data_IF_963874507364
#
_entry.id   IF_963874507364
#
_cell.length_a   1.000
_cell.length_b   1.000
_cell.length_c   1.000
_cell.angle_alpha   90.00
_cell.angle_beta   90.00
_cell.angle_gamma   90.00
#
_symmetry.space_group_name_H-M   'P 1'
#
loop_
_entity.id
_entity.type
_entity.pdbx_description
1 polymer ?
#
# COMPACT_ATOMS: atom_id res chain seq x y z
N UNK A 1 -19.83 -6.97 16.18
CA UNK A 1 -19.86 -6.03 15.64
C UNK A 1 -19.58 -6.19 13.95
N UNK A 2 -19.69 -6.25 12.55
CA UNK A 2 -19.04 -6.26 11.49
C UNK A 2 -18.48 -5.24 11.29
N UNK A 3 -17.30 -4.75 11.22
CA UNK A 3 -16.15 -4.13 10.85
C UNK A 3 -16.26 -3.53 9.63
N UNK A 4 -16.58 -2.55 9.01
CA UNK A 4 -16.24 -2.54 7.46
C UNK A 4 -15.12 -1.42 7.23
N UNK A 5 -14.19 -1.14 6.15
CA UNK A 5 -13.36 -0.45 5.79
C UNK A 5 -13.72 0.70 4.71
N UNK A 6 -13.58 1.38 4.80
CA UNK A 6 -13.96 2.61 3.82
C UNK A 6 -13.29 3.25 3.43
N UNK A 7 -12.41 3.40 2.20
CA UNK A 7 -11.31 3.74 1.38
C UNK A 7 -11.09 4.99 0.68
N UNK A 8 -10.32 5.75 1.10
CA UNK A 8 -10.14 7.10 0.60
C UNK A 8 -9.42 6.88 -0.15
N UNK A 9 -9.33 8.02 -1.63
CA UNK A 9 -8.42 8.34 -2.73
C UNK A 9 -6.70 8.20 -2.21
N UNK A 10 -6.49 8.82 -1.29
CA UNK A 10 -5.25 8.87 -0.73
C UNK A 10 -5.07 7.60 0.37
N UNK A 11 -5.65 6.50 -0.19
CA UNK A 11 -5.32 5.68 0.80
C UNK A 11 -6.01 5.43 2.42
N UNK A 12 -6.09 6.62 3.12
CA UNK A 12 -6.57 7.02 4.29
C UNK A 12 -7.98 5.73 4.31
N UNK A 13 -8.17 5.13 5.58
CA UNK A 13 -9.33 4.27 6.03
C UNK A 13 -9.97 4.92 6.93
N UNK A 14 -11.15 5.00 6.53
CA UNK A 14 -12.60 5.29 7.61
C UNK A 14 -12.97 3.67 7.96
N UNK A 15 -12.71 3.62 9.34
CA UNK A 15 -13.68 2.39 9.69
C UNK A 15 -14.67 2.53 10.53
N UNK A 16 -15.93 1.65 9.96
CA UNK A 16 -17.48 1.84 10.54
C UNK A 16 -17.51 0.75 11.16
N UNK A 17 -18.67 0.42 12.34
CA UNK A 17 -19.41 -0.49 12.37
C UNK A 17 -20.55 -0.64 12.20
N UNK A 18 -20.78 -1.90 11.58
CA UNK A 18 -21.90 -2.33 10.85
C UNK A 18 -22.43 -3.15 11.84
N UNK A 19 -23.77 -3.06 11.41
CA UNK A 19 -25.02 -3.88 12.57
C UNK A 19 -25.37 -4.92 11.53
N UNK A 20 -25.87 -4.95 10.06
CA UNK A 20 -26.87 -5.09 9.24
C UNK A 20 -26.38 -4.69 7.96
N UNK A 21 -26.35 -4.98 7.07
CA UNK A 21 -26.03 -4.92 5.79
C UNK A 21 -27.22 -5.65 4.44
N UNK A 22 -27.47 -4.70 3.44
CA UNK A 22 -28.30 -5.62 2.29
C UNK A 22 -27.16 -5.20 1.09
N UNK A 23 -27.26 -6.38 0.36
CA UNK A 23 -27.20 -6.45 -0.94
C UNK A 23 -27.94 -6.36 -2.14
N UNK A 24 -28.42 -5.74 -2.85
CA UNK A 24 -29.27 -5.70 -4.00
C UNK A 24 -28.63 -5.38 -5.48
N UNK A 25 -28.84 -6.26 -6.13
CA UNK A 25 -28.24 -6.87 -7.67
C UNK A 25 -29.46 -6.67 -8.51
N UNK A 26 -29.73 -5.91 -9.62
CA UNK A 26 -30.56 -5.97 -10.56
C UNK A 26 -29.78 -6.19 -11.67
N UNK A 27 -30.22 -6.66 -12.70
CA UNK A 27 -30.24 -7.17 -14.43
C UNK A 27 -30.65 -6.52 -15.20
N UNK A 28 -30.43 -5.62 -15.66
CA UNK A 28 -31.43 -4.88 -16.61
C UNK A 28 -31.73 -5.82 -18.12
N UNK A 29 -32.86 -6.35 -18.04
CA UNK A 29 -33.41 -7.52 -18.83
C UNK A 29 -34.81 -7.05 -19.28
N UNK A 30 -34.62 -6.13 -20.55
CA UNK A 30 -35.90 -5.48 -21.03
C UNK A 30 -36.42 -6.58 -22.02
N UNK A 31 -37.79 -6.88 -21.14
CA UNK A 31 -39.09 -8.11 -22.07
C UNK A 31 -39.84 -7.09 -22.71
N UNK A 32 -39.91 -7.76 -23.95
CA UNK A 32 -40.63 -7.48 -24.81
C UNK A 32 -42.00 -8.04 -25.00
N UNK A 33 -42.93 -8.45 -25.11
CA UNK A 33 -43.77 -9.19 -25.52
C UNK A 33 -43.98 -9.05 -27.02
N UNK A 34 -44.53 -9.95 -27.58
CA UNK A 34 -44.70 -10.18 -29.14
C UNK A 34 -46.32 -10.86 -29.20
N UNK A 35 -47.04 -9.86 -29.15
CA UNK A 35 -48.51 -9.97 -28.83
C UNK A 35 -48.86 -11.28 -30.48
N UNK A 36 -48.42 -11.54 -31.22
CA UNK A 36 -48.69 -11.86 -32.65
C UNK A 36 -48.00 -13.83 -32.30
N UNK A 37 -47.20 -13.80 -31.68
CA UNK A 37 -46.49 -15.32 -31.53
C UNK A 37 -47.05 -15.59 -29.98
N UNK A 38 -47.55 -14.84 -29.09
CA UNK A 38 -47.92 -15.58 -27.73
C UNK A 38 -46.42 -15.68 -26.82
N UNK A 39 -45.32 -15.09 -27.39
CA UNK A 39 -44.23 -15.47 -26.90
C UNK A 39 -43.19 -13.91 -26.16
N UNK A 40 -42.53 -13.90 -25.41
CA UNK A 40 -41.79 -12.57 -24.92
C UNK A 40 -40.17 -12.69 -25.24
N UNK A 41 -39.72 -11.55 -25.77
CA UNK A 41 -38.36 -11.64 -26.18
C UNK A 41 -37.50 -10.90 -25.47
N UNK A 42 -36.39 -10.94 -25.27
CA UNK A 42 -35.02 -10.36 -24.21
C UNK A 42 -33.96 -9.82 -24.80
N UNK A 43 -33.47 -8.60 -24.63
CA UNK A 43 -32.03 -7.88 -25.07
C UNK A 43 -31.81 -8.55 -23.59
N UNK A 44 -30.63 -9.08 -23.75
CA UNK A 44 -29.64 -8.73 -22.28
C UNK A 44 -28.38 -8.57 -22.91
N UNK A 45 -28.95 -6.84 -21.89
CA UNK A 45 -27.54 -5.39 -22.42
C UNK A 45 -26.38 -6.25 -21.02
N UNK A 46 -26.55 -7.09 -20.16
CA UNK A 46 -25.57 -7.40 -19.34
C UNK A 46 -25.02 -5.98 -18.53
N UNK A 47 -25.79 -4.77 -18.18
CA UNK A 47 -26.40 -3.89 -17.44
C UNK A 47 -26.92 -4.53 -16.09
N UNK A 48 -25.71 -4.39 -14.76
CA UNK A 48 -26.44 -4.85 -13.51
C UNK A 48 -25.82 -3.65 -12.98
N UNK A 49 -26.83 -3.06 -12.15
CA UNK A 49 -26.51 -2.31 -11.32
C UNK A 49 -26.70 -2.93 -9.65
N UNK A 50 -25.83 -2.41 -9.27
CA UNK A 50 -25.71 -2.71 -7.33
C UNK A 50 -25.42 -2.03 -6.60
N UNK A 51 -26.36 -2.23 -5.21
CA UNK A 51 -26.09 -0.82 -4.13
C UNK A 51 -25.93 -2.27 -2.35
N UNK A 52 -25.36 -1.43 -2.28
CA UNK A 52 -25.14 -1.79 -0.61
C UNK A 52 -25.47 -0.82 0.44
N UNK A 53 -26.61 -1.06 1.21
CA UNK A 53 -27.34 -0.43 2.00
C UNK A 53 -26.71 -1.15 3.66
N UNK A 54 -26.12 -0.16 4.34
CA UNK A 54 -25.31 -0.62 5.27
C UNK A 54 -25.95 0.05 6.45
N UNK A 55 -26.54 -0.49 7.65
CA UNK A 55 -26.64 -0.12 8.54
C UNK A 55 -25.75 0.23 10.00
N UNK A 56 -24.84 1.02 10.01
CA UNK A 56 -24.19 1.82 10.52
C UNK A 56 -24.13 2.31 12.24
N UNK A 57 -22.81 2.00 12.73
CA UNK A 57 -22.69 2.57 14.05
C UNK A 57 -21.81 3.34 14.09
N UNK A 58 -21.21 4.70 14.06
CA UNK A 58 -19.95 5.41 14.81
C UNK A 58 -19.98 5.41 16.42
N UNK A 59 -19.31 4.71 16.59
CA UNK A 59 -18.38 4.72 18.19
C UNK A 59 -16.71 5.22 18.06
N UNK A 60 -16.92 5.34 19.20
CA UNK A 60 -15.15 6.31 19.17
C UNK A 60 -14.32 5.02 18.81
N UNK A 61 -12.83 4.83 18.36
CA UNK A 61 -12.00 4.42 18.46
C UNK A 61 -11.90 3.69 19.81
N UNK A 62 -11.95 2.60 20.28
CA UNK A 62 -10.67 1.82 20.38
C UNK A 62 -9.51 1.66 20.69
N UNK A 63 -9.11 2.96 21.24
CA UNK A 63 -7.30 3.99 21.29
C UNK A 63 -6.37 2.50 21.63
N UNK A 64 -6.88 1.55 22.69
CA UNK A 64 -5.93 0.72 23.34
C UNK A 64 -5.80 -0.86 22.07
N UNK A 65 -6.97 -0.49 21.44
CA UNK A 65 -6.74 -1.30 19.50
C UNK A 65 -5.46 -1.33 19.03
N UNK A 66 -4.82 -2.27 19.14
CA UNK A 66 -3.65 -2.31 18.15
C UNK A 66 -3.21 -1.81 16.59
N UNK A 67 -4.81 -1.66 16.18
CA UNK A 67 -5.32 -1.32 14.31
C UNK A 67 -5.23 0.49 14.37
N UNK A 68 -5.13 1.45 15.61
CA UNK A 68 -4.95 2.71 15.76
C UNK A 68 -3.60 2.94 16.80
N UNK A 69 -2.32 1.63 16.69
CA UNK A 69 -1.02 1.65 17.35
C UNK A 69 -0.34 2.21 15.84
N UNK A 70 0.99 3.26 16.75
CA UNK A 70 1.26 3.97 15.40
C UNK A 70 2.20 2.68 14.67
N UNK A 71 2.50 2.99 13.42
CA UNK A 71 3.30 2.29 12.54
C UNK A 71 4.62 2.27 12.43
N UNK A 72 5.56 1.45 12.56
CA UNK A 72 6.91 2.08 11.93
C UNK A 72 7.43 2.46 10.45
N UNK A 73 8.23 3.65 10.22
CA UNK A 73 8.47 3.84 8.91
C UNK A 73 9.65 2.32 8.36
N UNK A 74 9.29 2.26 6.62
CA UNK A 74 10.42 1.38 6.28
C UNK A 74 11.29 1.86 5.12
N UNK A 75 12.32 1.71 5.09
CA UNK A 75 12.62 1.75 3.80
C UNK A 75 13.49 0.38 3.16
N UNK A 76 14.01 0.58 1.88
CA UNK A 76 14.21 -0.63 1.34
C UNK A 76 15.61 -0.29 0.54
N UNK A 77 16.94 -1.65 0.72
CA UNK A 77 17.62 -1.40 -0.51
C UNK A 77 18.38 -2.78 -0.94
N UNK A 78 17.90 -2.88 -2.32
CA UNK A 78 17.96 -4.31 -2.87
C UNK A 78 19.11 -3.82 -4.05
N UNK A 79 20.39 -5.14 -3.23
CA UNK A 79 21.44 -5.27 -4.38
C UNK A 79 21.28 -6.14 -5.36
N UNK A 80 20.14 -6.61 -5.59
CA UNK A 80 19.96 -7.76 -7.08
C UNK A 80 19.42 -6.69 -8.14
N UNK A 81 19.21 -5.80 -8.17
CA UNK A 81 18.57 -4.50 -9.25
C UNK A 81 19.23 -3.11 -9.20
N UNK A 82 19.33 -2.46 -10.62
CA UNK A 82 19.63 -0.97 -10.01
C UNK A 82 18.83 0.28 -10.38
N UNK A 83 18.62 1.11 -9.52
CA UNK A 83 17.67 1.63 -9.70
C UNK A 83 17.16 2.56 -11.23
N UNK A 84 17.19 2.02 -12.05
CA UNK A 84 16.90 3.01 -13.52
C UNK A 84 15.83 2.74 -13.62
N UNK A 85 15.70 4.42 -13.98
CA UNK A 85 14.42 5.06 -14.22
C UNK A 85 13.32 4.95 -15.42
N UNK A 86 14.24 3.97 -16.46
CA UNK A 86 13.18 4.36 -17.76
C UNK A 86 12.36 3.46 -17.78
N UNK A 87 11.64 2.74 -17.01
CA UNK A 87 10.67 2.02 -17.87
C UNK A 87 11.15 0.75 -18.17
N UNK A 88 12.20 0.55 -18.57
CA UNK A 88 12.65 -1.23 -18.79
C UNK A 88 13.37 -1.84 -18.22
N UNK A 89 13.14 -3.48 -18.73
CA UNK A 89 13.75 -4.52 -17.30
C UNK A 89 15.18 -3.81 -16.82
N UNK A 90 15.08 -3.85 -15.53
CA UNK A 90 15.77 -3.44 -14.40
C UNK A 90 17.08 -4.58 -14.80
N UNK A 91 18.47 -4.14 -14.46
CA UNK A 91 19.49 -4.77 -14.90
C UNK A 91 20.06 -4.97 -13.14
N UNK A 92 20.66 -6.18 -13.14
CA UNK A 92 21.26 -7.08 -12.24
C UNK A 92 22.16 -5.69 -11.57
N UNK A 93 22.69 -5.58 -9.99
CA UNK A 93 23.40 -4.63 -9.25
C UNK A 93 24.55 -5.28 -10.02
N UNK A 94 25.70 -6.61 -9.10
CA UNK A 94 26.38 -7.23 -9.54
C UNK A 94 26.37 -7.53 -10.52
N UNK A 95 27.08 -8.01 -11.70
CA UNK A 95 27.61 -8.26 -12.48
C UNK A 95 28.86 -8.60 -13.00
N UNK A 96 29.79 -9.30 -13.23
CA UNK A 96 31.06 -9.37 -14.31
C UNK A 96 31.59 -8.94 -15.46
N UNK A 97 29.89 -8.09 -15.67
CA UNK A 97 29.92 -7.47 -17.40
C UNK A 97 29.14 -5.81 -17.17
N UNK A 98 29.84 -5.43 -18.43
CA UNK A 98 28.96 -4.19 -17.95
C UNK A 98 27.50 -3.94 -18.58
N UNK A 99 26.93 -3.05 -18.10
CA UNK A 99 26.65 -1.65 -17.42
C UNK A 99 27.19 -1.88 -15.79
N UNK A 100 27.35 -3.19 -15.55
CA UNK A 100 26.93 -3.54 -13.58
C UNK A 100 28.23 -3.22 -12.79
N UNK A 101 27.78 -3.05 -11.62
CA UNK A 101 29.09 -2.56 -10.79
C UNK A 101 29.49 -3.47 -10.24
N UNK A 102 31.08 -3.61 -10.08
CA UNK A 102 32.15 -4.12 -9.94
C UNK A 102 32.46 -3.88 -7.74
N UNK A 103 32.21 -5.06 -7.42
CA UNK A 103 32.09 -5.15 -5.73
C UNK A 103 33.57 -3.59 -5.35
N UNK A 104 34.51 -3.75 -6.30
CA UNK A 104 35.68 -3.02 -6.19
C UNK A 104 35.23 -1.43 -6.26
N UNK A 105 34.08 -0.96 -7.23
CA UNK A 105 34.00 0.30 -7.26
C UNK A 105 32.75 0.74 -6.45
N UNK A 106 32.21 -0.30 -5.49
CA UNK A 106 31.89 -0.04 -3.78
C UNK A 106 32.92 0.50 -2.88
N UNK A 107 34.07 0.40 -3.25
CA UNK A 107 35.29 1.21 -2.63
C UNK A 107 35.07 2.59 -1.94
N UNK A 108 34.70 3.05 -0.79
CA UNK A 108 34.89 4.24 -0.50
C UNK A 108 33.25 5.05 -0.83
N UNK A 109 32.51 4.47 -1.76
CA UNK A 109 31.51 4.68 -1.46
C UNK A 109 30.16 4.45 -0.28
N UNK A 110 29.88 5.41 -0.19
CA UNK A 110 28.62 5.58 1.44
C UNK A 110 27.03 5.69 0.70
N UNK A 111 26.34 5.42 1.68
CA UNK A 111 25.04 5.68 2.08
C UNK A 111 24.83 6.23 3.64
N UNK A 112 23.93 6.87 3.71
CA UNK A 112 23.22 7.51 5.03
C UNK A 112 21.79 7.22 5.36
N UNK A 113 21.76 6.67 6.49
CA UNK A 113 20.45 6.51 7.23
C UNK A 113 20.18 7.28 7.89
N UNK A 114 18.99 7.47 8.69
CA UNK A 114 18.50 8.91 9.25
C UNK A 114 17.31 7.42 10.10
N UNK A 115 17.99 7.62 11.72
CA UNK A 115 16.88 7.24 12.36
C UNK A 115 15.58 8.21 12.60
N UNK A 116 14.14 7.78 12.96
CA UNK A 116 13.31 8.97 13.76
C UNK A 116 13.61 9.48 15.06
N UNK A 117 13.45 10.47 14.92
CA UNK A 117 13.52 11.30 16.11
C UNK A 117 12.16 11.93 16.42
N UNK A 118 11.46 12.18 18.09
CA UNK A 118 10.34 12.41 17.97
C UNK A 118 10.74 13.48 19.09
N UNK A 119 12.23 14.24 19.44
CA UNK A 119 12.50 15.13 20.44
C UNK A 119 12.57 16.29 19.19
N UNK A 120 11.73 17.37 19.85
CA UNK A 120 11.65 18.49 19.26
C UNK A 120 13.54 19.62 19.41
N UNK A 121 13.71 19.41 18.35
CA UNK A 121 14.57 20.46 18.00
C UNK A 121 16.04 20.13 17.87
N UNK A 122 16.17 18.80 17.91
CA UNK A 122 18.00 18.01 17.31
C UNK A 122 17.59 17.53 16.35
N UNK A 123 18.63 18.27 15.04
CA UNK A 123 19.00 17.25 14.04
C UNK A 123 19.95 16.36 14.44
N UNK A 124 19.38 14.33 13.99
CA UNK A 124 20.60 13.52 14.46
C UNK A 124 21.28 13.41 13.52
N UNK A 125 22.44 13.45 13.47
CA UNK A 125 23.33 13.54 12.33
C UNK A 125 22.86 11.84 11.63
N UNK A 126 23.05 11.65 10.42
CA UNK A 126 22.63 10.31 10.05
C UNK A 126 24.17 9.41 9.91
N UNK A 127 23.55 8.08 10.27
CA UNK A 127 24.44 6.86 10.48
C UNK A 127 24.77 6.86 8.59
N UNK A 128 26.60 6.73 8.59
CA UNK A 128 26.85 6.71 7.42
C UNK A 128 27.22 5.10 7.18
N UNK A 129 26.67 3.89 6.43
CA UNK A 129 27.37 2.88 5.42
C UNK A 129 28.43 2.93 4.77
N UNK A 130 29.69 2.86 5.10
CA UNK A 130 30.93 2.86 3.81
C UNK A 130 31.72 1.67 3.71
N UNK A 131 31.50 1.46 2.32
CA UNK A 131 32.57 -0.01 2.12
C UNK A 131 33.47 0.06 1.67
N UNK A 132 34.03 -0.91 2.29
CA UNK A 132 35.66 -1.23 2.39
C UNK A 132 36.31 -2.64 1.95
N UNK A 133 36.67 -2.18 0.62
CA UNK A 133 37.29 -3.22 -0.11
C UNK A 133 38.42 -4.16 0.74
N UNK A 134 39.64 -3.66 1.66
CA UNK A 134 40.74 -3.78 1.98
C UNK A 134 40.61 -4.74 3.26
N UNK A 135 39.52 -5.22 3.61
CA UNK A 135 39.22 -5.92 4.52
C UNK A 135 37.98 -6.51 4.31
N UNK A 136 37.84 -7.64 5.24
CA UNK A 136 36.63 -8.32 5.55
C UNK A 136 35.97 -8.56 6.85
N UNK A 137 36.29 -7.31 7.81
CA UNK A 137 36.25 -6.93 9.31
C UNK A 137 35.55 -5.95 9.05
N UNK A 138 34.11 -5.58 9.98
CA UNK A 138 33.40 -4.70 9.99
C UNK A 138 34.02 -3.82 11.28
N UNK A 139 33.68 -2.63 11.11
CA UNK A 139 33.97 -1.90 12.45
C UNK A 139 32.64 -0.74 12.51
N UNK A 140 32.70 0.04 13.56
CA UNK A 140 31.95 1.11 14.03
C UNK A 140 33.06 2.23 14.53
N UNK A 141 32.57 3.33 13.91
CA UNK A 141 33.41 4.82 14.67
C UNK A 141 31.84 5.95 14.76
N UNK A 142 32.83 7.19 15.57
CA UNK A 142 31.97 7.92 15.81
C UNK A 142 32.09 9.21 15.42
N UNK A 143 32.79 9.40 14.57
CA UNK A 143 33.72 10.83 14.10
C UNK A 143 33.78 10.35 12.66
N UNK A 144 32.95 10.74 11.58
CA UNK A 144 31.54 10.88 11.79
C UNK A 144 30.93 9.07 12.19
N UNK A 145 29.66 9.07 12.91
CA UNK A 145 28.98 8.25 12.74
C UNK A 145 29.10 7.41 11.67
N UNK A 146 29.57 6.12 11.66
CA UNK A 146 29.78 5.70 10.44
C UNK A 146 30.31 3.92 10.73
N UNK A 147 29.23 2.97 10.09
CA UNK A 147 29.86 1.82 10.03
C UNK A 147 30.47 1.24 9.06
N UNK A 148 31.96 0.97 9.12
CA UNK A 148 32.32 0.57 7.74
C UNK A 148 32.60 -1.19 7.19
N UNK A 149 31.72 -1.46 6.67
CA UNK A 149 31.72 -2.41 5.93
C UNK A 149 32.69 -3.32 5.19
N UNK A 150 33.25 -4.57 5.91
CA UNK A 150 34.22 -4.89 5.02
C UNK A 150 33.75 -5.87 3.89
N UNK A 151 34.01 -5.53 2.56
CA UNK A 151 33.57 -6.15 1.03
C UNK A 151 34.64 -7.35 0.62
N UNK A 152 35.68 -7.58 1.18
CA UNK A 152 37.29 -7.99 0.68
C UNK A 152 36.64 -9.56 0.68
N UNK A 153 36.44 -10.19 -0.82
CA UNK A 153 35.78 -11.47 -1.34
C UNK A 153 34.28 -11.81 -1.33
N UNK A 154 33.93 -10.73 -1.25
CA UNK A 154 31.79 -10.80 -1.71
C UNK A 154 32.11 -10.98 -3.33
N UNK A 155 31.59 -11.46 -4.16
CA UNK A 155 30.93 -11.60 -5.01
C UNK A 155 29.75 -11.40 -5.79
N UNK A 156 28.92 -11.52 -4.63
CA UNK A 156 27.53 -11.65 -5.12
C UNK A 156 26.85 -10.71 -4.15
N UNK A 157 25.37 -10.27 -4.97
CA UNK A 157 24.47 -9.38 -3.97
C UNK A 157 23.87 -9.84 -2.64
N UNK A 158 23.59 -11.24 -2.65
CA UNK A 158 23.44 -11.37 -1.18
C UNK A 158 24.10 -11.81 -0.41
N UNK A 159 25.41 -11.86 -0.95
CA UNK A 159 26.93 -11.73 0.10
C UNK A 159 27.00 -10.24 0.53
N UNK A 160 26.69 -9.35 -0.30
CA UNK A 160 26.77 -7.93 -0.14
C UNK A 160 25.72 -7.86 1.00
N UNK A 161 24.30 -7.66 0.71
CA UNK A 161 23.58 -7.73 1.72
C UNK A 161 23.41 -7.84 3.02
N UNK A 162 24.00 -9.80 3.03
CA UNK A 162 24.85 -9.91 3.96
C UNK A 162 25.40 -9.35 4.97
N UNK A 163 26.37 -9.13 4.48
CA UNK A 163 27.95 -8.26 5.11
C UNK A 163 27.17 -6.46 5.54
N UNK A 164 26.29 -5.98 4.69
CA UNK A 164 25.66 -4.79 5.42
C UNK A 164 25.31 -5.14 6.58
N UNK A 165 24.42 -5.96 7.01
CA UNK A 165 23.25 -6.46 7.26
C UNK A 165 24.37 -6.82 9.01
N UNK A 166 25.29 -7.41 8.80
CA UNK A 166 26.16 -7.96 9.43
C UNK A 166 26.73 -7.11 10.40
N UNK A 167 27.40 -6.16 10.07
CA UNK A 167 28.42 -4.61 10.02
C UNK A 167 27.24 -3.94 10.93
N UNK A 168 25.90 -3.70 10.27
CA UNK A 168 24.83 -2.41 10.97
C UNK A 168 24.51 -3.29 12.59
N UNK A 169 24.03 -4.59 12.40
CA UNK A 169 23.63 -5.12 13.73
C UNK A 169 24.45 -5.20 14.95
N UNK A 170 26.45 -5.25 14.10
CA UNK A 170 27.31 -5.17 15.20
C UNK A 170 27.72 -3.94 15.70
N UNK A 171 27.22 -2.71 15.30
CA UNK A 171 27.48 -1.57 15.35
C UNK A 171 27.01 -0.65 16.13
N UNK A 172 28.15 -0.07 17.09
CA UNK A 172 27.79 0.93 18.32
C UNK A 172 28.37 2.01 18.30
N UNK A 173 27.65 3.02 19.06
CA UNK A 173 28.09 4.53 19.00
C UNK A 173 28.06 4.78 20.08
N UNK A 174 28.36 6.26 20.43
CA UNK A 174 28.49 7.20 21.79
C UNK A 174 26.71 8.16 21.40
N UNK A 175 26.60 8.33 20.39
CA UNK A 175 25.51 9.20 20.28
C UNK A 175 24.11 8.35 20.36
N UNK A 176 23.29 8.82 21.28
CA UNK A 176 21.49 7.67 20.65
C UNK A 176 21.34 7.87 19.57
N UNK A 177 20.79 6.56 19.47
CA UNK A 177 19.62 6.90 17.82
C UNK A 177 18.59 6.53 18.07
N UNK A 178 18.26 6.53 19.15
CA UNK A 178 16.66 6.21 19.61
C UNK A 178 16.72 7.70 20.74
N UNK A 179 14.92 8.47 20.85
CA UNK A 179 14.50 8.40 21.74
C UNK A 179 14.65 7.82 23.07
N UNK A 180 14.50 6.78 23.20
CA UNK A 180 14.93 5.99 24.61
C UNK A 180 16.06 6.15 25.24
N UNK A 181 17.65 6.43 24.24
CA UNK A 181 18.97 6.31 24.65
C UNK A 181 19.42 5.21 24.22
N UNK A 182 18.89 4.78 23.24
CA UNK A 182 19.94 3.57 22.49
C UNK A 182 20.74 4.34 21.41
N UNK A 183 21.89 3.19 21.32
CA UNK A 183 22.99 3.61 21.06
C UNK A 183 23.48 2.59 20.13
N UNK A 184 23.11 2.00 19.82
CA UNK A 184 23.59 0.78 18.71
C UNK A 184 21.99 0.68 17.98
N UNK A 185 22.82 0.59 16.60
CA UNK A 185 22.19 0.80 15.28
C UNK A 185 20.91 -0.79 15.29
N UNK A 186 21.42 -1.37 16.10
CA UNK A 186 20.12 -2.50 16.22
C UNK A 186 18.84 -2.16 17.55
N UNK A 187 19.59 -0.91 18.16
CA UNK A 187 18.25 -0.37 19.13
C UNK A 187 17.48 0.36 17.90
N UNK A 188 17.77 1.39 17.08
CA UNK A 188 17.16 2.21 16.00
C UNK A 188 16.54 1.48 14.87
N UNK A 189 16.96 0.26 14.46
CA UNK A 189 16.33 0.02 13.39
C UNK A 189 15.94 -1.98 13.34
N UNK A 190 15.61 -2.39 13.07
CA UNK A 190 14.99 -3.83 12.48
C UNK A 190 15.47 -4.40 11.34
N UNK A 191 16.39 -5.20 10.60
CA UNK A 191 17.13 -5.07 9.54
C UNK A 191 16.72 -6.53 9.10
N UNK A 192 15.98 -6.85 8.26
CA UNK A 192 15.42 -7.99 7.75
C UNK A 192 15.90 -8.37 5.90
N UNK A 193 16.17 -9.24 5.65
CA UNK A 193 17.09 -9.69 4.74
C UNK A 193 15.46 -10.72 3.99
N UNK A 194 15.54 -10.45 2.82
CA UNK A 194 14.12 -10.57 1.46
C UNK A 194 14.46 -11.02 0.40
N UNK A 195 13.74 -11.44 -0.83
CA UNK A 195 14.24 -12.09 -2.01
C UNK A 195 13.89 -10.19 -2.95
N UNK A 196 15.14 -9.99 -3.49
CA UNK A 196 15.50 -8.78 -4.31
C UNK A 196 14.71 -9.13 -5.74
N UNK A 197 14.25 -8.49 -6.23
CA UNK A 197 14.34 -8.29 -7.62
C UNK A 197 14.16 -9.54 -8.64
N UNK A 198 15.85 -9.68 -8.54
CA UNK A 198 16.43 -10.67 -9.61
C UNK A 198 17.19 -11.80 -8.49
N UNK A 199 17.50 -11.57 -7.60
CA UNK A 199 18.24 -12.40 -6.88
C UNK A 199 17.83 -12.96 -5.07
N UNK A 200 17.91 -14.00 -4.49
CA UNK A 200 17.52 -14.09 -3.29
C UNK A 200 18.29 -13.83 -2.42
N UNK A 201 17.52 -13.26 -1.29
CA UNK A 201 18.05 -12.51 -0.06
C UNK A 201 19.14 -11.81 -0.48
N UNK A 202 18.95 -10.74 -1.12
CA UNK A 202 19.38 -9.87 -1.61
C UNK A 202 19.00 -8.20 -1.41
N UNK A 203 17.83 -8.30 -0.61
CA UNK A 203 16.69 -6.68 -0.45
C UNK A 203 16.91 -6.93 0.66
N UNK A 204 18.07 -5.73 1.41
CA UNK A 204 17.24 -5.37 2.78
C UNK A 204 16.18 -4.19 2.97
N UNK A 205 15.46 -4.92 4.38
CA UNK A 205 14.45 -3.71 4.61
C UNK A 205 14.97 -3.21 6.39
N UNK A 206 15.10 -2.20 6.30
CA UNK A 206 15.63 -1.37 7.90
C UNK A 206 13.87 -0.97 8.24
N UNK A 207 13.12 -1.46 9.22
CA UNK A 207 12.47 -0.74 9.82
C UNK A 207 12.24 -0.13 10.65
N UNK A 208 11.95 1.14 11.28
CA UNK A 208 12.26 1.84 12.54
C UNK A 208 11.84 0.89 13.59
N UNK A 209 12.65 1.66 14.82
CA UNK A 209 12.02 0.62 16.02
C UNK A 209 11.13 1.35 16.59
N UNK A 210 11.21 3.18 16.88
CA UNK A 210 10.49 3.88 17.04
C UNK A 210 9.47 4.09 15.51
N UNK A 211 8.13 4.42 16.24
CA UNK A 211 6.84 4.53 15.48
C UNK A 211 6.39 5.58 15.06
N UNK A 212 5.55 6.02 14.15
CA UNK A 212 5.23 7.52 13.77
C UNK A 212 5.36 8.16 12.70
N UNK A 213 4.93 9.04 11.99
CA UNK A 213 5.17 10.12 11.53
C UNK A 213 6.84 10.28 11.07
N UNK A 214 7.33 10.92 12.05
CA UNK A 214 8.63 11.40 12.22
C UNK A 214 10.00 10.27 12.04
N UNK A 215 9.28 8.73 11.93
CA UNK A 215 10.43 8.08 11.17
C UNK A 215 10.41 8.49 9.64
N UNK A 216 9.15 8.89 8.76
CA UNK A 216 9.44 9.33 7.55
C UNK A 216 10.51 10.02 7.09
N UNK A 217 11.43 9.99 6.30
CA UNK A 217 12.51 10.74 5.97
C UNK A 217 12.98 10.46 4.61
N UNK A 218 13.98 11.23 4.06
CA UNK A 218 14.19 10.33 2.35
C UNK A 218 15.65 9.95 2.59
N UNK A 219 15.70 9.27 3.51
CA UNK A 219 17.02 7.97 3.98
C UNK A 219 16.85 6.54 3.16
N UNK A 220 17.16 5.62 2.78
CA UNK A 220 18.69 6.26 2.92
C UNK A 220 19.14 6.72 1.70
N UNK A 221 20.15 8.07 1.46
CA UNK A 221 20.56 8.80 0.75
C UNK A 221 22.32 7.95 0.11
N UNK A 222 22.38 7.47 -0.98
CA UNK A 222 23.69 7.36 -1.55
C UNK A 222 24.42 8.79 -2.26
N UNK A 223 26.08 9.14 -1.50
CA UNK A 223 26.39 9.98 -1.62
C UNK A 223 27.89 9.66 -2.50
N UNK A 224 28.23 10.54 -3.11
CA UNK A 224 29.56 10.32 -3.87
C UNK A 224 29.64 9.10 -4.56
N UNK A 225 30.09 9.22 -6.07
CA UNK A 225 30.27 8.49 -6.38
C UNK A 225 29.23 7.31 -7.30
N UNK A 226 27.95 7.42 -6.28
CA UNK A 226 26.76 6.68 -6.93
C UNK A 226 26.41 6.90 -8.27
N UNK A 227 26.61 7.78 -8.27
CA UNK A 227 25.82 8.66 -9.74
C UNK A 227 25.24 7.88 -10.80
N UNK A 228 25.65 6.49 -11.31
CA UNK A 228 26.30 5.32 -11.92
C UNK A 228 25.43 3.97 -11.67
N UNK A 229 25.39 3.99 -10.60
CA UNK A 229 25.62 2.37 -9.84
C UNK A 229 24.75 2.62 -8.76
N UNK A 230 23.34 3.66 -7.93
CA UNK A 230 22.46 3.13 -7.12
C UNK A 230 21.69 1.78 -7.22
N UNK A 231 22.11 1.28 -6.11
CA UNK A 231 21.05 -0.41 -5.98
C UNK A 231 19.43 0.43 -5.79
N UNK A 232 18.67 -0.13 -6.54
CA UNK A 232 17.08 -0.05 -6.22
C UNK A 232 16.87 -0.27 -4.73
N UNK A 233 15.74 1.16 -3.99
CA UNK A 233 16.08 1.48 -2.91
C UNK A 233 14.71 1.96 -2.80
N UNK A 234 13.85 1.97 -1.58
CA UNK A 234 13.14 2.78 -1.07
C UNK A 234 13.32 3.71 0.11
N UNK A 235 12.70 5.15 0.04
CA UNK A 235 12.90 6.08 1.47
C UNK A 235 12.09 5.47 2.46
N UNK A 236 12.48 6.06 3.86
CA UNK A 236 11.47 5.89 4.73
C UNK A 236 10.27 6.26 4.71
N UNK A 237 9.12 5.23 4.65
CA UNK A 237 7.76 5.60 4.33
C UNK A 237 6.92 4.50 4.87
N UNK A 238 5.68 5.32 4.85
CA UNK A 238 4.68 4.19 5.76
C UNK A 238 4.77 4.26 7.45
N UNK A 239 5.12 5.19 7.53
CA UNK A 239 5.54 5.54 9.39
C UNK A 239 4.04 6.58 9.29
N UNK A 240 3.02 5.94 10.34
CA UNK A 240 2.18 6.89 10.79
C UNK A 240 2.27 7.13 12.50
N UNK A 241 1.16 8.03 12.65
CA UNK A 241 1.14 8.43 14.60
C UNK A 241 -0.41 7.59 14.36
N UNK A 242 -0.57 7.84 15.81
CA UNK A 242 -1.63 7.05 16.12
C UNK A 242 -2.50 7.92 16.00
N UNK A 243 -3.57 7.75 15.68
CA UNK A 243 -4.71 8.41 14.79
C UNK A 243 -6.42 7.63 15.42
N UNK A 244 -6.33 8.27 16.58
CA UNK A 244 -8.02 7.86 16.89
C UNK A 244 -8.80 8.71 16.85
N UNK A 245 -10.09 8.29 16.72
CA UNK A 245 -11.18 9.17 16.40
C UNK A 245 -12.18 8.96 17.41
N UNK A 246 -13.40 10.01 17.71
CA UNK A 246 -14.01 10.16 18.36
C UNK A 246 -15.53 9.59 17.49
N UNK A 247 -16.21 9.38 17.62
CA UNK A 247 -17.22 8.97 16.76
C UNK A 247 -18.14 10.06 16.32
N UNK A 248 -17.90 11.52 16.69
CA UNK A 248 -18.23 12.84 16.11
C UNK A 248 -17.01 12.97 14.82
N UNK A 249 -16.04 12.68 15.21
CA UNK A 249 -14.55 13.17 13.90
C UNK A 249 -14.72 12.01 13.53
N UNK A 250 -15.56 11.05 13.34
CA UNK A 250 -15.91 9.81 11.82
C UNK A 250 -16.54 10.26 11.47
N UNK A 251 -18.01 11.09 12.02
CA UNK A 251 -19.23 11.46 11.31
C UNK A 251 -18.50 12.68 10.20
N UNK A 252 -17.88 14.07 11.04
CA UNK A 252 -17.04 15.02 10.44
C UNK A 252 -16.78 14.60 8.77
N UNK A 253 -15.79 13.78 9.42
CA UNK A 253 -15.18 12.67 8.34
C UNK A 253 -15.81 12.63 7.19
N UNK A 254 -16.55 11.28 7.33
CA UNK A 254 -17.65 10.98 6.15
C UNK A 254 -18.66 12.15 5.92
N UNK A 255 -18.94 13.06 6.64
CA UNK A 255 -19.48 14.21 5.71
C UNK A 255 -18.51 15.43 4.82
N UNK A 256 -17.61 14.92 5.30
CA UNK A 256 -15.93 15.50 4.43
C UNK A 256 -16.13 14.75 3.41
N UNK A 257 -16.04 13.44 3.09
CA UNK A 257 -15.99 12.68 2.14
C UNK A 257 -16.77 12.44 1.07
N UNK A 258 -18.20 12.40 1.68
CA UNK A 258 -19.18 12.17 0.88
C UNK A 258 -19.93 13.44 0.44
N UNK A 259 -19.60 15.04 0.89
CA UNK A 259 -20.01 16.10 0.91
C UNK A 259 -19.15 16.80 -0.16
N UNK A 260 -18.07 16.73 -0.34
CA UNK A 260 -16.87 16.85 -1.05
C UNK A 260 -17.16 16.36 -2.43
N UNK A 261 -17.98 17.09 -3.36
CA UNK A 261 -18.14 16.81 -5.00
C UNK A 261 -17.47 17.11 -6.03
N UNK A 262 -16.00 17.40 -5.17
CA UNK A 262 -14.88 18.10 -6.58
C UNK A 262 -14.02 16.93 -6.98
N UNK A 263 -14.75 16.49 -7.89
CA UNK A 263 -13.99 15.50 -9.15
C UNK A 263 -13.60 16.42 -9.85
N UNK A 264 -12.31 17.27 -9.97
CA UNK A 264 -11.93 18.14 -10.95
C UNK A 264 -11.45 17.02 -11.86
N UNK A 265 -12.48 16.61 -12.56
CA UNK A 265 -11.78 15.82 -14.22
C UNK A 265 -11.56 16.74 -14.81
N UNK A 266 -10.39 16.77 -15.57
CA UNK A 266 -9.98 17.07 -17.26
C UNK A 266 -10.97 16.39 -17.54
N UNK A 267 -12.02 16.94 -18.43
CA UNK A 267 -12.60 16.73 -19.51
C UNK A 267 -11.69 16.03 -20.64
N UNK A 268 -11.36 14.70 -20.31
CA UNK A 268 -10.62 13.98 -21.37
C UNK A 268 -11.75 13.46 -22.55
N UNK A 269 -11.66 13.68 -23.55
CA UNK A 269 -12.24 13.52 -24.53
C UNK A 269 -12.07 11.84 -24.79
N UNK A 270 -13.46 11.07 -24.21
CA UNK A 270 -13.73 10.14 -24.16
C UNK A 270 -14.35 9.35 -25.70
N UNK A 271 -13.93 9.82 -26.64
CA UNK A 271 -15.18 10.10 -27.82
C UNK A 271 -13.99 10.17 -28.74
N UNK A 272 -12.75 10.62 -28.91
CA UNK A 272 -11.95 10.21 -30.23
C UNK A 272 -10.60 9.97 -30.10
N UNK A 273 -10.31 9.01 -30.08
CA UNK A 273 -9.06 8.30 -30.33
C UNK A 273 -9.14 7.73 -31.60
N UNK A 274 -8.44 7.31 -32.78
CA UNK A 274 -8.32 5.93 -33.68
C UNK A 274 -8.23 4.80 -32.85
N UNK A 275 -8.94 4.09 -32.63
CA UNK A 275 -8.84 2.83 -32.20
C UNK A 275 -8.02 2.15 -33.51
N UNK A 276 -6.93 1.27 -33.68
CA UNK A 276 -6.51 0.33 -34.57
C UNK A 276 -7.48 -0.94 -34.45
N UNK A 277 -8.63 -1.20 -35.28
CA UNK A 277 -9.57 -2.12 -35.03
C UNK A 277 -9.08 -3.49 -34.99
N UNK A 278 -7.63 -4.03 -34.88
CA UNK A 278 -7.51 -5.40 -34.26
C UNK A 278 -6.81 -5.74 -33.25
N UNK A 279 -6.74 -4.96 -32.30
CA UNK A 279 -6.19 -4.89 -31.42
C UNK A 279 -7.30 -5.12 -30.00
N UNK A 280 -7.62 -6.35 -29.78
CA UNK A 280 -9.15 -6.61 -28.80
C UNK A 280 -8.12 -6.27 -27.31
N UNK A 281 -7.37 -5.73 -26.87
CA UNK A 281 -6.60 -5.00 -25.74
C UNK A 281 -6.99 -3.10 -25.86
N UNK A 282 -6.55 -2.81 -27.30
CA UNK A 282 -6.33 -1.43 -27.06
C UNK A 282 -7.66 -0.40 -26.56
N UNK A 283 -8.85 -1.26 -26.23
CA UNK A 283 -9.83 -0.46 -25.73
C UNK A 283 -9.48 0.02 -24.42
N UNK A 284 -9.03 -0.32 -24.09
CA UNK A 284 -8.67 -0.33 -22.45
C UNK A 284 -7.14 -0.02 -21.84
N UNK A 285 -6.43 1.04 -22.65
CA UNK A 285 -5.20 1.39 -22.36
C UNK A 285 -5.24 2.74 -22.78
N UNK A 286 -6.00 3.69 -22.26
CA UNK A 286 -6.11 5.19 -21.46
C UNK A 286 -5.62 5.04 -20.55
N UNK A 287 -4.30 5.85 -20.26
CA UNK A 287 -3.37 5.79 -19.07
C UNK A 287 -4.06 7.18 -18.15
N UNK A 288 -4.99 6.43 -17.40
CA UNK A 288 -5.59 7.57 -16.60
C UNK A 288 -4.49 7.51 -15.21
N UNK A 289 -3.71 8.78 -15.37
CA UNK A 289 -2.87 9.21 -14.79
C UNK A 289 -3.96 10.13 -13.92
N UNK A 290 -4.19 10.08 -13.07
CA UNK A 290 -5.09 10.37 -12.09
C UNK A 290 -4.29 11.07 -10.80
N UNK A 291 -3.03 11.06 -11.22
CA UNK A 291 -1.78 11.47 -10.32
C UNK A 291 -2.10 12.72 -10.14
N UNK A 292 -2.58 13.96 -10.21
CA UNK A 292 -2.07 15.35 -10.28
C UNK A 292 -3.44 15.95 -9.62
N UNK A 293 -4.43 15.56 -8.70
CA UNK A 293 -5.19 16.57 -8.02
C UNK A 293 -6.53 16.45 -7.85
N UNK A 294 -6.90 15.05 -8.01
CA UNK A 294 -8.06 14.93 -8.07
C UNK A 294 -8.53 15.33 -6.25
N UNK A 295 -9.30 15.76 -5.99
CA UNK A 295 -9.54 16.14 -4.29
C UNK A 295 -9.12 14.90 -3.59
N UNK A 296 -8.11 14.86 -2.37
CA UNK A 296 -7.83 13.31 -2.21
C UNK A 296 -8.65 12.78 -1.03
N UNK A 297 -9.80 12.85 -0.71
CA UNK A 297 -10.54 13.11 0.39
C UNK A 297 -12.07 12.39 -0.06
N UNK A 298 -12.65 11.67 -1.65
CA UNK A 298 -13.69 10.81 -1.66
C UNK A 298 -12.69 9.52 -1.21
N UNK A 299 -14.59 8.86 -1.09
CA UNK A 299 -14.18 7.73 -0.94
C UNK A 299 -14.46 6.43 -2.09
N UNK A 300 -13.22 5.75 -2.81
CA UNK A 300 -13.35 5.37 -3.64
C UNK A 300 -13.33 3.73 -3.13
N UNK A 301 -13.54 3.42 -2.37
CA UNK A 301 -13.53 1.30 -1.70
C UNK A 301 -13.92 1.53 -1.11
N UNK A 302 -14.41 -0.27 -0.73
CA UNK A 302 -14.78 -0.93 0.69
C UNK A 302 -14.26 -2.13 0.61
N UNK A 303 -14.18 -2.36 1.59
CA UNK A 303 -13.86 -3.48 2.26
C UNK A 303 -14.73 -3.98 3.35
N UNK A 304 -15.16 -5.23 2.50
CA UNK A 304 -16.27 -5.71 3.66
C UNK A 304 -15.98 -7.63 3.43
N UNK A 305 -15.63 -7.97 4.58
CA UNK A 305 -14.79 -8.99 5.19
C UNK A 305 -16.05 -10.23 4.83
N UNK A 306 -16.26 -11.27 4.61
CA UNK A 306 -17.22 -12.44 4.56
C UNK A 306 -15.93 -13.90 4.84
N UNK A 307 -16.88 -14.97 5.24
CA UNK A 307 -16.37 -16.03 5.89
C UNK A 307 -16.35 -16.92 4.39
N UNK A 308 -15.18 -17.35 4.12
CA UNK A 308 -14.86 -18.36 3.36
C UNK A 308 -14.17 -19.73 3.62
N UNK A 309 -15.23 -20.92 3.14
CA UNK A 309 -14.76 -21.92 3.61
C UNK A 309 -14.12 -22.59 2.40
N UNK A 310 -14.09 -22.37 1.04
CA UNK A 310 -13.38 -22.38 0.17
C UNK A 310 -12.10 -22.25 0.47
N UNK A 311 -11.42 -20.91 0.69
CA UNK A 311 -10.48 -20.75 0.70
C UNK A 311 -9.44 -21.15 2.01
N UNK A 312 -10.35 -21.77 2.98
CA UNK A 312 -9.61 -22.75 4.06
C UNK A 312 -8.89 -23.71 3.54
N UNK A 313 -7.74 -23.67 3.81
CA UNK A 313 -6.46 -24.81 3.74
C UNK A 313 -6.27 -25.55 4.92
N UNK A 314 -7.28 -25.48 6.46
CA UNK A 314 -7.20 -26.35 7.70
C UNK A 314 -8.09 -27.43 7.12
N UNK A 315 -7.79 -28.37 7.40
CA UNK A 315 -8.44 -30.44 7.69
C UNK A 315 -9.96 -29.79 8.30
N UNK A 316 -9.86 -28.90 9.24
CA UNK A 316 -11.08 -28.69 10.43
C UNK A 316 -12.30 -27.63 9.66
N UNK A 317 -12.45 -27.88 8.98
CA UNK A 317 -13.74 -26.27 8.16
C UNK A 317 -12.98 -25.08 9.08
N UNK A 318 -12.42 -24.61 9.37
CA UNK A 318 -12.05 -23.49 9.78
C UNK A 318 -12.09 -21.96 8.52
N UNK A 319 -13.14 -21.38 9.07
CA UNK A 319 -13.65 -20.10 8.08
C UNK A 319 -12.46 -19.41 8.38
N UNK A 320 -11.94 -18.70 6.93
CA UNK A 320 -10.84 -18.32 6.61
C UNK A 320 -11.71 -16.38 6.22
N UNK A 321 -11.09 -15.48 6.86
CA UNK A 321 -12.07 -14.01 6.35
C UNK A 321 -11.47 -13.50 4.97
N UNK A 322 -12.45 -13.22 3.75
CA UNK A 322 -11.86 -12.19 2.40
C UNK A 322 -12.30 -11.54 3.01
N UNK A 323 -12.20 -10.45 1.76
CA UNK A 323 -12.87 -9.32 1.05
C UNK A 323 -14.20 -9.75 -0.04
N UNK A 324 -15.55 -9.53 0.01
CA UNK A 324 -15.93 -9.47 -0.87
C UNK A 324 -15.29 -8.91 -2.12
N UNK A 325 -15.98 -9.46 -3.16
CA UNK A 325 -15.63 -8.72 -3.98
C UNK A 325 -16.81 -8.69 -5.23
N UNK A 326 -16.07 -7.85 -6.07
CA UNK A 326 -17.55 -7.73 -7.47
C UNK A 326 -16.05 -7.26 -8.65
N UNK A 327 -16.35 -8.42 -9.31
CA UNK A 327 -15.65 -8.52 -10.95
C UNK A 327 -16.40 -8.38 -11.74
N UNK A 328 -16.46 -7.03 -12.34
CA UNK A 328 -17.06 -6.35 -13.58
C UNK A 328 -16.17 -6.70 -14.61
N UNK A 329 -16.93 -6.87 -16.18
CA UNK A 329 -16.10 -6.45 -17.15
C UNK A 329 -15.57 -7.88 -18.00
N UNK A 330 -14.76 -8.14 -18.66
CA UNK A 330 -14.55 -9.25 -19.61
C UNK A 330 -13.92 -9.84 -18.49
N UNK A 331 -13.67 -10.99 -18.03
CA UNK A 331 -13.01 -12.05 -17.16
C UNK A 331 -13.33 -12.95 -17.02
N UNK A 332 -12.48 -14.22 -16.74
CA UNK A 332 -12.36 -15.34 -17.29
C UNK A 332 -13.19 -16.27 -16.06
N UNK A 333 -13.79 -17.17 -16.36
CA UNK A 333 -15.07 -17.84 -15.19
C UNK A 333 -14.07 -18.04 -14.02
N UNK A 334 -12.96 -18.59 -13.74
CA UNK A 334 -12.37 -18.53 -12.77
C UNK A 334 -12.31 -18.01 -11.93
N UNK A 335 -12.04 -16.37 -12.49
CA UNK A 335 -11.73 -14.71 -11.95
C UNK A 335 -12.72 -14.49 -10.91
N UNK A 336 -13.79 -15.14 -11.14
CA UNK A 336 -14.94 -14.31 -10.47
C UNK A 336 -16.11 -15.31 -9.12
N UNK A 337 -15.36 -16.48 -8.91
CA UNK A 337 -16.15 -17.06 -8.14
C UNK A 337 -15.09 -17.09 -6.84
N UNK A 338 -15.56 -17.77 -5.62
CA UNK A 338 -14.68 -17.56 -4.06
C UNK A 338 -13.61 -18.24 -4.12
N UNK A 339 -12.80 -19.29 -5.22
CA UNK A 339 -11.99 -19.69 -5.19
C UNK A 339 -10.41 -18.71 -6.47
N UNK A 340 -11.24 -17.14 -7.12
CA UNK A 340 -10.07 -16.57 -7.02
C UNK A 340 -9.74 -15.65 -5.97
N UNK A 341 -10.67 -15.70 -4.97
CA UNK A 341 -10.47 -14.50 -3.79
C UNK A 341 -9.04 -14.63 -3.23
N UNK A 342 -7.96 -15.27 -3.05
CA UNK A 342 -6.88 -15.45 -2.32
C UNK A 342 -6.31 -14.41 -1.67
N UNK A 343 -6.87 -12.99 -1.49
CA UNK A 343 -6.09 -12.12 -0.69
C UNK A 343 -6.65 -11.99 0.42
N UNK A 344 -6.22 -11.73 1.55
CA UNK A 344 -6.56 -11.47 3.07
C UNK A 344 -6.93 -10.01 3.27
N UNK A 345 -8.39 -10.05 4.00
CA UNK A 345 -9.20 -9.01 4.81
C UNK A 345 -8.08 -7.86 4.68
N UNK A 346 -7.19 -7.73 5.59
CA UNK A 346 -5.82 -6.89 5.83
C UNK A 346 -5.32 -6.62 4.30
N UNK A 347 -5.18 -6.85 3.12
CA UNK A 347 -4.70 -6.39 2.12
C UNK A 347 -4.63 -4.83 1.67
N UNK A 348 -3.67 -4.51 1.68
CA UNK A 348 -3.95 -3.02 1.06
C UNK A 348 -4.78 -2.44 -0.23
N UNK A 349 -5.79 -2.33 -0.08
CA UNK A 349 -6.79 -1.71 -1.31
C UNK A 349 -5.82 -1.02 -2.54
N UNK A 350 -6.60 -2.01 -3.68
CA UNK A 350 -5.98 -0.92 -4.81
C UNK A 350 -7.21 -1.20 -5.52
N UNK A 351 -7.32 -0.12 -6.35
CA UNK A 351 -8.50 0.33 -7.31
C UNK A 351 -8.35 -0.50 -8.37
N UNK A 352 -6.88 -0.63 -8.90
CA UNK A 352 -6.47 -1.16 -9.79
C UNK A 352 -6.90 -3.19 -9.73
N UNK A 353 -6.26 -3.59 -8.47
CA UNK A 353 -7.01 -4.83 -8.03
C UNK A 353 -8.47 -5.27 -8.01
N UNK A 354 -8.99 -6.01 -8.55
CA UNK A 354 -10.72 -6.15 -8.28
C UNK A 354 -10.61 -7.28 -6.90
N UNK A 355 -9.62 -8.01 -6.70
CA UNK A 355 -9.37 -8.91 -5.17
C UNK A 355 -9.13 -8.06 -3.75
N UNK A 356 -8.74 -6.89 -3.87
CA UNK A 356 -8.58 -5.89 -2.67
C UNK A 356 -9.53 -5.27 -2.12
N UNK A 357 -10.55 -5.42 -2.64
CA UNK A 357 -12.23 -4.94 -2.01
C UNK A 357 -13.26 -4.73 -3.16
N UNK A 358 -14.05 -3.52 -3.25
CA UNK A 358 -15.36 -3.65 -4.27
C UNK A 358 -14.91 -2.10 -4.31
N UNK A 359 -14.67 -1.65 -5.49
CA UNK A 359 -14.17 -0.42 -5.57
C UNK A 359 -15.76 0.57 -5.89
N UNK A 360 -15.55 1.80 -6.14
CA UNK A 360 -16.94 2.02 -5.84
C UNK A 360 -17.06 3.80 -4.57
N UNK A 361 -18.35 4.31 -4.61
CA UNK A 361 -18.31 5.23 -3.50
C UNK A 361 -19.83 5.46 -3.03
N UNK A 362 -19.82 6.41 -1.89
CA UNK A 362 -20.84 6.04 -0.87
C UNK A 362 -21.49 7.35 -1.63
N UNK A 363 -23.09 6.79 -1.54
CA UNK A 363 -23.87 8.09 -2.49
C UNK A 363 -24.74 9.00 -1.33
N UNK A 364 -25.52 7.95 -0.47
CA UNK A 364 -26.11 8.06 0.09
C UNK A 364 -25.86 8.17 1.77
N UNK A 365 -25.54 8.59 2.58
CA UNK A 365 -25.75 8.52 4.00
C UNK A 365 -26.87 9.73 4.98
N UNK A 366 -27.20 8.63 6.04
CA UNK A 366 -28.60 9.43 7.03
C UNK A 366 -27.64 9.00 8.75
N UNK A 367 -27.56 9.96 9.73
CA UNK A 367 -27.24 9.95 10.85
C UNK A 367 -28.52 10.42 11.80
N UNK A 368 -28.58 9.84 13.02
CA UNK A 368 -28.80 10.52 13.96
C UNK A 368 -28.35 10.07 15.21
N UNK A 369 -27.83 10.75 15.96
CA UNK A 369 -27.24 11.40 17.12
C UNK A 369 -28.07 10.47 18.68
N UNK A 370 -27.39 9.32 19.13
CA UNK A 370 -28.26 8.83 20.29
C UNK A 370 -27.35 9.17 21.71
N UNK A 371 -27.78 10.51 22.11
CA UNK A 371 -27.57 11.37 23.49
C UNK A 371 -26.97 10.32 24.62
N UNK A 372 -28.15 9.16 25.04
CA UNK A 372 -27.73 8.50 25.55
C UNK A 372 -26.72 7.16 25.60
N UNK A 373 -26.38 6.91 24.31
CA UNK A 373 -24.79 6.16 23.95
C UNK A 373 -23.57 7.02 23.66
N UNK A 374 -23.47 7.88 23.40
CA UNK A 374 -22.88 8.72 22.66
C UNK A 374 -22.31 8.33 21.20
N UNK A 375 -23.24 7.78 20.90
CA UNK A 375 -23.34 7.22 19.10
C UNK A 375 -23.77 7.83 18.49
N UNK A 376 -23.16 8.21 16.69
CA UNK A 376 -24.70 8.23 15.73
C UNK A 376 -24.90 6.70 15.17
N UNK A 377 -25.69 6.37 14.95
CA UNK A 377 -26.61 5.16 14.12
C UNK A 377 -27.12 5.94 13.00
N UNK A 378 -27.09 5.42 11.65
CA UNK A 378 -27.28 5.85 10.66
C UNK A 378 -27.08 4.77 9.24
N UNK A 379 -27.61 4.92 8.28
CA UNK A 379 -27.28 4.09 7.18
C UNK A 379 -26.45 4.82 6.01
N UNK A 380 -25.64 4.01 5.35
CA UNK A 380 -25.03 4.06 4.59
C UNK A 380 -25.37 3.58 2.92
N UNK A 381 -25.33 4.24 1.82
CA UNK A 381 -25.43 3.45 0.26
C UNK A 381 -23.93 3.59 -0.56
N UNK A 382 -23.56 2.57 -0.39
CA UNK A 382 -22.58 2.45 -1.20
C UNK A 382 -22.77 1.65 -2.40
N UNK A 383 -22.06 2.36 -3.78
CA UNK A 383 -22.70 1.73 -5.36
C UNK A 383 -21.33 1.26 -5.99
N UNK A 384 -20.82 0.36 -5.98
CA UNK A 384 -19.79 0.02 -6.91
C UNK A 384 -19.97 0.90 -8.26
N UNK A 385 -18.71 1.22 -8.30
CA UNK A 385 -18.68 1.84 -9.52
C UNK A 385 -17.19 1.43 -10.07
N UNK A 386 -17.19 1.24 -11.55
CA UNK A 386 -15.76 1.13 -12.04
C UNK A 386 -15.06 2.56 -12.50
N UNK A 387 -15.73 3.12 -12.56
CA UNK A 387 -15.25 4.58 -13.33
C UNK A 387 -16.56 6.08 -12.78
N UNK A 388 -15.87 6.68 -12.12
CA UNK A 388 -16.38 8.00 -12.00
C UNK A 388 -16.01 9.27 -12.83
N UNK A 389 -16.54 9.84 -13.58
CA UNK A 389 -16.64 11.24 -14.18
C UNK A 389 -17.29 12.40 -13.34
N UNK A 390 -16.58 13.27 -13.03
CA UNK A 390 -17.02 14.82 -12.71
C UNK A 390 -17.32 15.25 -14.09
N UNK A 391 -18.33 16.32 -13.51
CA UNK A 391 -18.70 17.54 -14.62
C UNK A 391 -18.13 18.37 -13.69
#
# INVERSE_FOLDING_TARGET
MTKIRLIRNDGGVLVVDVTDYSLNMTRSVPVLPVPVLGERYAIDLNMVTADFKLNVILADDDCAASSFEKTAAKASIDFSALANSDGGTRQPYLSGSSPNVSVNDLHDLFFEIESSYTGENTVRPPVRIKFNKNSASHSASNSPSQVLVGIQGITTDNGLASAVKTACEAANFSQTLTTAGGTSFSSAFTITVSNGEKTDNAKLTFTQTEKGTGGNNRTPVFKKGFSAFIPLFDEFAGGTDKSCKSAGDKLQDLIAYVGNASLLGTSGSALGGRADPDDSNSLIESDISLSDKQTADYIIGMQLPYNSLVQSTSANDDYIERNLIMVTGRSDANQQDSKANSLDVGVVFDPTNKFTGLAGTVVAMSFSYIAGENVYEGSLTFMPVDFIVGS
#
